data_IF_129831607817
#
_entry.id   IF_129831607817
#
_cell.length_a   1.000
_cell.length_b   1.000
_cell.length_c   1.000
_cell.angle_alpha   90.00
_cell.angle_beta   90.00
_cell.angle_gamma   90.00
#
_symmetry.space_group_name_H-M   'P 1'
#
loop_
_entity.id
_entity.type
_entity.pdbx_description
1 polymer ?
#
# COMPACT_ATOMS: atom_id res chain seq x y z
N UNK A 1 -6.69 -13.07 18.03
CA UNK A 1 -6.63 -14.49 16.84
C UNK A 1 -5.51 -14.16 16.15
N UNK A 2 -5.11 -15.67 15.90
CA UNK A 2 -3.29 -15.50 15.19
C UNK A 2 -3.86 -15.42 13.70
N UNK A 3 -5.14 -15.51 13.13
CA UNK A 3 -5.70 -15.65 11.86
C UNK A 3 -6.97 -14.96 11.94
N UNK A 4 -7.40 -14.42 10.67
CA UNK A 4 -8.62 -14.17 10.35
C UNK A 4 -8.73 -13.38 9.28
N UNK A 5 -9.78 -12.78 9.20
CA UNK A 5 -10.71 -12.26 7.58
C UNK A 5 -11.26 -11.11 7.95
N UNK A 6 -11.18 -9.89 7.38
CA UNK A 6 -12.77 -9.27 7.94
C UNK A 6 -13.40 -8.27 6.28
N UNK A 7 -14.37 -7.84 6.14
CA UNK A 7 -14.56 -6.74 5.16
C UNK A 7 -13.88 -5.52 5.28
N UNK A 8 -14.78 -4.67 4.40
CA UNK A 8 -14.39 -3.23 4.79
C UNK A 8 -14.27 -2.17 5.51
N UNK A 9 -14.72 -3.28 7.09
CA UNK A 9 -14.72 -2.55 8.40
C UNK A 9 -13.47 -2.55 8.74
N UNK A 10 -12.42 -3.61 8.62
CA UNK A 10 -11.08 -3.63 8.56
C UNK A 10 -11.04 -5.13 9.66
N UNK A 11 -9.26 -4.96 9.98
CA UNK A 11 -9.41 -6.16 10.97
C UNK A 11 -9.26 -5.56 12.65
N UNK A 12 -8.66 -6.64 13.35
CA UNK A 12 -8.63 -5.79 14.65
C UNK A 12 -8.01 -4.93 14.91
N UNK A 13 -7.81 -3.58 15.90
CA UNK A 13 -7.32 -2.38 15.70
C UNK A 13 -5.12 -3.33 15.83
N UNK A 14 -4.63 -4.28 16.30
CA UNK A 14 -3.20 -4.72 16.77
C UNK A 14 -3.01 -4.94 14.94
N UNK A 15 -3.96 -5.43 14.05
CA UNK A 15 -3.29 -6.25 13.01
C UNK A 15 -3.41 -4.66 11.61
N UNK A 16 -4.49 -3.91 12.11
CA UNK A 16 -3.96 -2.45 11.33
C UNK A 16 -2.91 -2.03 12.08
N UNK A 17 -2.64 -1.97 12.92
CA UNK A 17 -1.62 -1.37 13.33
C UNK A 17 0.18 -1.49 12.66
N UNK A 18 -0.01 -3.20 12.37
CA UNK A 18 1.27 -3.88 12.46
C UNK A 18 0.75 -3.65 10.40
N UNK A 19 -0.09 -3.54 9.65
CA UNK A 19 0.13 -3.26 9.05
C UNK A 19 0.06 -1.70 8.26
N UNK A 20 -0.12 -0.66 9.00
CA UNK A 20 0.60 0.65 8.84
C UNK A 20 1.62 1.42 9.02
N UNK A 21 2.01 0.17 10.54
CA UNK A 21 3.85 0.59 10.45
C UNK A 21 4.64 -0.15 9.42
N UNK A 22 4.07 -0.66 8.80
CA UNK A 22 4.85 -1.43 7.82
C UNK A 22 5.36 -0.43 7.11
N UNK A 23 6.91 -0.54 6.60
CA UNK A 23 7.68 0.57 5.81
C UNK A 23 7.58 0.26 4.61
N UNK A 24 7.29 -1.12 4.13
CA UNK A 24 6.89 -1.27 2.09
C UNK A 24 5.86 -2.18 2.35
N UNK A 25 4.82 -2.42 1.36
CA UNK A 25 4.37 -3.20 1.19
C UNK A 25 4.29 -3.87 -0.48
N UNK A 26 4.13 -4.92 -0.94
CA UNK A 26 4.14 -5.37 -1.70
C UNK A 26 2.90 -5.39 -2.50
N UNK A 27 2.85 -4.20 -3.64
CA UNK A 27 1.57 -4.21 -4.54
C UNK A 27 1.19 -4.89 -5.91
N UNK A 28 0.38 -5.83 -5.60
CA UNK A 28 -0.18 -6.42 -7.10
C UNK A 28 -0.98 -5.83 -7.78
N UNK A 29 -1.15 -5.95 -9.19
CA UNK A 29 -1.41 -5.27 -9.81
C UNK A 29 -2.11 -6.19 -10.97
N UNK A 30 -3.08 -5.85 -11.69
CA UNK A 30 -3.54 -7.22 -12.87
C UNK A 30 -2.85 -6.18 -14.51
N UNK A 31 -2.46 -6.73 -14.51
CA UNK A 31 -1.80 -6.31 -15.99
C UNK A 31 -2.44 -7.48 -16.98
N UNK A 32 -2.25 -6.72 -18.64
CA UNK A 32 -2.53 -7.87 -19.60
C UNK A 32 -2.13 -9.21 -19.74
N UNK A 33 -0.59 -9.53 -18.98
CA UNK A 33 0.13 -10.59 -19.26
C UNK A 33 0.07 -11.41 -17.82
N UNK A 34 -1.19 -10.72 -17.16
CA UNK A 34 -1.06 -11.33 -15.52
C UNK A 34 -0.62 -10.57 -14.52
N UNK A 35 -0.44 -11.06 -13.12
CA UNK A 35 -0.12 -10.05 -12.17
C UNK A 35 1.20 -9.57 -12.20
N UNK A 36 1.05 -8.30 -11.88
CA UNK A 36 2.45 -8.19 -11.93
C UNK A 36 2.78 -7.31 -10.21
N UNK A 37 4.07 -7.54 -9.64
CA UNK A 37 4.30 -7.26 -8.27
C UNK A 37 5.64 -6.08 -8.34
N UNK A 38 5.33 -5.11 -7.22
CA UNK A 38 6.10 -4.36 -6.88
C UNK A 38 6.13 -3.65 -5.45
N UNK A 39 7.66 -2.99 -4.66
CA UNK A 39 7.39 -3.05 -3.71
C UNK A 39 6.94 -1.31 -3.57
N UNK A 40 6.23 -0.69 -2.59
CA UNK A 40 5.67 0.96 -2.77
C UNK A 40 6.04 0.89 -1.13
N UNK A 41 6.29 2.35 -1.10
CA UNK A 41 6.27 3.17 0.05
C UNK A 41 5.15 3.84 0.32
N UNK A 42 3.89 3.05 1.45
CA UNK A 42 3.00 3.52 1.30
C UNK A 42 2.43 4.50 3.13
N UNK A 43 1.33 4.94 3.15
CA UNK A 43 0.73 5.47 4.68
C UNK A 43 -0.98 5.10 4.32
N UNK A 44 -1.17 4.70 5.65
CA UNK A 44 -2.72 4.48 6.33
C UNK A 44 -3.09 5.87 6.24
N UNK A 45 -4.21 5.92 5.54
CA UNK A 45 -4.60 7.77 5.83
C UNK A 45 -6.23 7.96 5.42
N UNK A 46 -6.83 8.17 6.36
CA UNK A 46 -8.62 8.55 5.98
C UNK A 46 -8.54 7.33 5.68
N UNK A 47 -8.59 5.69 6.38
CA UNK A 47 -8.86 4.41 6.48
C UNK A 47 -8.40 4.08 4.91
N UNK A 48 -7.65 4.66 4.19
CA UNK A 48 -7.19 4.18 2.92
C UNK A 48 -5.36 3.75 2.90
N UNK A 49 -5.17 2.98 2.06
CA UNK A 49 -3.61 2.85 2.00
C UNK A 49 -3.30 3.88 0.75
N UNK A 50 -2.52 4.64 0.99
CA UNK A 50 -1.92 5.75 -0.21
C UNK A 50 -0.68 5.57 -0.46
N UNK A 51 -0.51 5.43 -1.84
CA UNK A 51 0.86 5.23 -2.26
C UNK A 51 1.13 6.80 -3.68
N UNK A 52 2.24 7.31 -4.07
CA UNK A 52 2.74 7.96 -5.04
C UNK A 52 3.76 8.00 -5.64
N UNK A 53 3.21 8.41 -7.14
CA UNK A 53 4.88 8.37 -7.98
C UNK A 53 5.74 9.13 -7.19
N UNK A 54 7.33 9.01 -6.95
CA UNK A 54 8.38 9.65 -6.61
C UNK A 54 9.29 9.92 -7.59
N UNK A 55 10.06 10.77 -7.70
CA UNK A 55 11.02 10.82 -8.14
C UNK A 55 12.66 10.98 -7.64
N UNK A 56 12.38 10.05 -5.89
CA UNK A 56 13.70 10.05 -5.21
C UNK A 56 14.45 8.69 -5.80
N UNK A 57 13.37 7.41 -6.07
CA UNK A 57 14.13 6.42 -6.64
C UNK A 57 13.85 6.29 -8.23
N UNK A 58 15.42 5.61 -8.76
CA UNK A 58 15.91 5.93 -9.90
C UNK A 58 14.19 4.90 -10.77
N UNK A 59 13.63 5.49 -12.19
CA UNK A 59 12.75 5.38 -12.55
C UNK A 59 13.52 4.69 -14.17
N UNK A 60 13.24 3.41 -14.95
CA UNK A 60 13.54 3.27 -16.33
C UNK A 60 12.68 4.00 -17.14
N UNK A 61 11.38 4.26 -17.10
CA UNK A 61 10.56 4.72 -17.99
C UNK A 61 9.46 5.96 -16.88
N UNK A 62 9.53 7.59 -17.35
CA UNK A 62 8.42 8.69 -17.04
C UNK A 62 7.13 7.92 -16.49
N UNK A 63 6.37 6.96 -17.64
CA UNK A 63 5.21 6.70 -16.75
C UNK A 63 5.77 5.09 -16.60
N UNK A 64 5.17 4.52 -14.87
CA UNK A 64 4.52 3.45 -14.48
C UNK A 64 3.64 2.62 -15.21
N UNK A 65 4.03 1.55 -15.28
CA UNK A 65 3.23 0.46 -16.15
C UNK A 65 1.86 -0.16 -14.78
N UNK A 66 2.17 0.51 -13.69
CA UNK A 66 1.10 -0.24 -12.87
C UNK A 66 0.23 1.40 -12.94
N UNK A 67 0.60 2.23 -12.81
CA UNK A 67 -0.48 3.13 -13.57
C UNK A 67 -1.29 2.76 -14.67
N UNK A 68 -1.01 2.18 -15.58
CA UNK A 68 -1.62 1.37 -16.54
C UNK A 68 -2.56 0.73 -16.44
N UNK A 69 -2.15 -0.50 -15.47
CA UNK A 69 -2.68 -1.44 -15.08
C UNK A 69 -4.13 -1.25 -14.17
N UNK A 70 -3.64 -0.01 -13.44
CA UNK A 70 -4.94 0.49 -12.42
C UNK A 70 -6.00 1.17 -13.32
N UNK A 71 -5.85 1.48 -14.60
CA UNK A 71 -6.39 2.19 -15.42
C UNK A 71 -7.32 1.34 -16.11
N UNK A 72 -7.13 0.13 -16.60
CA UNK A 72 -7.36 -1.35 -16.75
C UNK A 72 -8.11 -1.94 -16.19
N UNK A 73 -7.77 -2.16 -15.04
CA UNK A 73 -8.25 -2.90 -14.13
C UNK A 73 -8.42 -2.46 -12.77
N UNK A 74 -8.86 -1.83 -11.73
CA UNK A 74 -8.63 -0.86 -10.27
C UNK A 74 -8.66 -1.69 -9.20
N UNK A 75 -8.77 -3.28 -9.50
CA UNK A 75 -8.37 -4.41 -8.47
C UNK A 75 -7.18 -4.70 -7.93
N UNK A 76 -6.64 -4.03 -6.59
CA UNK A 76 -5.06 -4.61 -6.21
C UNK A 76 -4.96 -5.06 -5.25
N UNK A 77 -3.74 -5.82 -4.65
CA UNK A 77 -3.89 -6.82 -3.24
C UNK A 77 -2.49 -5.73 -2.75
N UNK A 78 -2.10 -6.20 -1.45
CA UNK A 78 -1.19 -4.79 -0.63
C UNK A 78 -1.09 -6.06 0.47
N UNK A 79 0.36 -6.35 0.58
CA UNK A 79 0.70 -7.55 1.44
C UNK A 79 2.37 -6.75 2.61
N UNK A 80 1.90 -6.27 3.38
CA UNK A 80 2.82 -6.35 4.53
C UNK A 80 3.32 -7.55 4.94
N UNK A 81 4.30 -7.74 5.76
CA UNK A 81 4.98 -8.92 5.77
C UNK A 81 6.11 -8.76 7.08
N UNK A 82 6.13 -9.73 7.84
CA UNK A 82 7.61 -9.60 8.26
C UNK A 82 8.27 -11.17 8.56
N UNK A 83 9.75 -10.94 8.26
CA UNK A 83 10.19 -12.32 8.48
C UNK A 83 11.35 -12.25 9.24
N UNK A 84 11.62 -13.22 10.32
CA UNK A 84 12.74 -13.25 11.20
C UNK A 84 12.98 -14.53 11.45
N UNK A 85 14.39 -15.12 11.65
CA UNK A 85 14.79 -16.44 11.52
C UNK A 85 14.23 -16.79 12.76
N UNK A 86 13.38 -16.25 13.92
CA UNK A 86 12.88 -16.97 14.83
C UNK A 86 11.37 -16.77 14.21
N UNK A 87 10.82 -18.16 14.17
CA UNK A 87 9.49 -17.75 13.23
C UNK A 87 8.40 -17.78 14.40
N UNK A 88 8.66 -17.68 15.63
CA UNK A 88 7.32 -17.37 16.41
C UNK A 88 6.90 -15.51 16.07
N UNK A 89 7.90 -14.96 15.48
CA UNK A 89 7.95 -13.46 15.10
C UNK A 89 7.08 -13.30 13.91
N UNK A 90 6.99 -14.19 12.79
CA UNK A 90 6.36 -13.88 11.55
C UNK A 90 5.20 -13.46 11.39
N UNK A 91 4.81 -13.28 10.74
CA UNK A 91 3.21 -12.30 10.28
C UNK A 91 2.91 -11.73 9.00
N UNK A 92 1.91 -11.90 8.65
CA UNK A 92 1.33 -10.85 7.34
C UNK A 92 0.18 -10.61 7.69
N UNK A 93 -0.54 -9.26 6.55
CA UNK A 93 -1.45 -8.65 6.62
C UNK A 93 -1.68 -8.35 4.99
N UNK A 94 -2.75 -8.90 4.59
CA UNK A 94 -2.86 -8.39 3.15
C UNK A 94 -4.40 -7.86 2.75
N UNK A 95 -4.25 -6.87 2.34
CA UNK A 95 -4.97 -5.68 2.27
C UNK A 95 -5.77 -6.16 0.63
N UNK A 96 -7.02 -6.26 0.03
CA UNK A 96 -7.65 -6.22 -1.31
C UNK A 96 -8.73 -5.22 -1.67
N UNK A 97 -8.47 -4.50 -2.55
CA UNK A 97 -8.79 -3.47 -2.67
C UNK A 97 -9.39 -2.90 -4.09
N UNK A 98 -9.77 -1.34 -4.06
CA UNK A 98 -9.86 -0.81 -5.36
C UNK A 98 -9.17 0.54 -5.30
N UNK A 99 -8.40 0.81 -6.30
CA UNK A 99 -7.44 1.41 -6.29
C UNK A 99 -7.81 3.33 -7.22
N UNK A 100 -7.44 4.71 -6.68
CA UNK A 100 -7.88 5.62 -7.59
C UNK A 100 -7.14 6.26 -7.28
N UNK A 101 -6.67 7.18 -8.13
CA UNK A 101 -5.92 8.13 -8.62
C UNK A 101 -6.72 9.01 -7.62
N UNK A 102 -6.03 10.22 -6.49
CA UNK A 102 -6.77 11.69 -5.84
C UNK A 102 -6.24 12.59 -6.38
N UNK A 103 -6.78 13.85 -6.16
CA UNK A 103 -6.57 15.12 -7.20
C UNK A 103 -7.04 16.03 -6.24
N UNK A 104 -6.41 17.08 -6.27
CA UNK A 104 -7.29 18.42 -5.26
C UNK A 104 -6.64 18.45 -4.02
N UNK A 105 -7.62 18.75 -2.94
CA UNK A 105 -7.44 18.61 -1.78
C UNK A 105 -7.09 17.13 -0.66
N UNK A 106 -7.74 16.48 -1.39
CA UNK A 106 -7.66 15.07 -1.18
C UNK A 106 -5.84 13.93 -1.29
N UNK A 107 -5.49 14.68 -2.47
CA UNK A 107 -4.21 14.38 -3.51
C UNK A 107 -2.96 14.84 -1.89
N UNK A 108 -3.33 16.08 -1.88
CA UNK A 108 -2.37 17.29 -0.66
C UNK A 108 -2.44 16.60 0.43
N UNK A 109 -3.31 16.10 0.95
CA UNK A 109 -3.35 15.57 2.26
C UNK A 109 -3.13 13.86 2.30
N UNK A 110 -3.01 13.34 1.10
CA UNK A 110 -2.12 11.98 1.02
C UNK A 110 -0.88 12.52 1.10
N UNK A 111 -0.14 13.45 0.30
CA UNK A 111 1.03 13.58 0.75
C UNK A 111 1.64 14.33 1.63
N UNK A 112 0.75 14.83 2.59
CA UNK A 112 1.66 15.23 3.85
C UNK A 112 1.65 14.04 4.63
N UNK A 113 0.40 12.93 4.45
CA UNK A 113 0.75 12.03 5.21
C UNK A 113 2.31 11.32 4.73
N UNK A 114 2.58 10.90 3.46
CA UNK A 114 3.12 10.34 3.41
C UNK A 114 4.89 11.40 3.16
N UNK A 115 4.53 12.56 3.52
CA UNK A 115 6.09 13.34 3.99
C UNK A 115 5.87 13.03 5.45
N UNK A 116 5.28 13.37 6.21
CA UNK A 116 5.55 13.10 7.91
C UNK A 116 5.54 11.35 8.24
N UNK A 117 6.09 10.97 7.30
CA UNK A 117 6.13 9.84 7.16
C UNK A 117 7.76 9.04 6.86
N UNK A 118 7.98 9.46 5.67
CA UNK A 118 9.22 8.86 4.86
C UNK A 118 10.12 10.52 4.88
N UNK A 119 11.43 10.52 5.55
CA UNK A 119 12.34 11.53 5.47
C UNK A 119 12.71 12.23 4.09
N UNK A 120 12.73 11.20 2.63
CA UNK A 120 13.13 10.99 1.69
C UNK A 120 11.68 11.92 1.24
N UNK A 121 10.63 12.05 1.37
CA UNK A 121 9.48 12.84 0.83
C UNK A 121 9.85 14.25 1.22
N UNK A 122 9.84 14.73 2.88
CA UNK A 122 10.31 15.83 3.47
C UNK A 122 11.05 16.37 2.52
N UNK A 123 12.13 15.87 2.11
CA UNK A 123 13.41 16.42 1.14
C UNK A 123 12.85 16.90 -0.29
N UNK A 124 12.25 15.69 -0.94
CA UNK A 124 11.73 15.80 -2.01
C UNK A 124 10.38 15.08 -2.25
N UNK A 125 9.31 15.99 -2.15
CA UNK A 125 7.81 15.83 -2.21
C UNK A 125 7.52 14.84 -3.40
N UNK A 126 7.25 13.98 -3.23
CA UNK A 126 6.63 13.43 -4.69
C UNK A 126 5.87 13.65 -5.63
N UNK A 127 6.35 14.13 -6.73
CA UNK A 127 5.00 14.91 -7.48
C UNK A 127 3.48 14.35 -7.78
N UNK A 128 3.53 13.12 -7.97
CA UNK A 128 2.68 12.36 -8.16
C UNK A 128 2.50 11.53 -9.69
N UNK A 129 1.61 10.95 -10.08
CA UNK A 129 0.00 10.93 -8.94
C UNK A 129 0.37 10.30 -7.93
N UNK A 130 -1.01 10.43 -6.99
CA UNK A 130 -1.04 9.96 -6.03
C UNK A 130 -2.33 8.72 -5.90
N UNK A 131 -2.35 7.68 -5.41
CA UNK A 131 -3.28 6.49 -5.53
C UNK A 131 -3.59 6.00 -3.96
N UNK A 132 -4.98 5.79 -3.83
CA UNK A 132 -5.30 5.49 -2.80
C UNK A 132 -5.96 4.01 -2.91
N UNK A 133 -6.01 3.17 -2.54
CA UNK A 133 -6.23 1.98 -2.07
C UNK A 133 -7.29 1.69 -0.85
N UNK A 134 -8.64 1.91 -1.42
CA UNK A 134 -9.88 1.57 -0.15
C UNK A 134 -10.32 -0.24 -0.62
N UNK A 135 -10.27 -0.20 1.33
CA UNK A 135 -10.33 -1.89 1.30
C UNK A 135 -11.36 -2.40 1.00
N UNK A 136 -11.64 -3.30 0.83
CA UNK A 136 -12.26 -4.26 0.36
C UNK A 136 -12.81 -5.66 1.39
N UNK A 137 -11.31 -6.08 1.32
CA UNK A 137 -11.27 -7.58 1.89
C UNK A 137 -9.86 -7.58 2.88
N UNK A 138 -9.72 -8.05 4.18
CA UNK A 138 -8.70 -8.05 4.93
C UNK A 138 -8.45 -9.73 4.96
N UNK A 139 -7.02 -10.22 5.24
CA UNK A 139 -6.75 -11.51 5.91
C UNK A 139 -5.39 -10.97 6.91
N UNK A 140 -5.24 -12.34 7.46
CA UNK A 140 -4.09 -12.10 8.66
C UNK A 140 -3.97 -13.10 8.51
N UNK A 141 -2.04 -13.55 9.49
CA UNK A 141 -1.71 -14.24 10.08
C UNK A 141 -0.32 -13.97 10.42
N UNK A 142 -0.28 -14.41 12.12
CA UNK A 142 0.64 -14.36 12.82
C UNK A 142 0.81 -15.47 13.72
N UNK A 143 2.52 -15.90 14.16
CA UNK A 143 2.68 -16.93 14.47
C UNK A 143 2.25 -17.04 16.08
N UNK A 144 2.08 -15.67 16.75
CA UNK A 144 1.65 -15.53 17.73
C UNK A 144 0.25 -14.83 18.13
#
# INVERSE_FOLDING_TARGET
MPSGRAGPEGPPPEVLARFAGARVARLATIAAEGPRLVPVTFAWHRGTAVWAVDRVKPKRHPRLRRLDDLAADARVCMLADHYAEDWAQLWWVELRGTAATLDGEAAAAALDALAGRYPAYRAERPPGPVVAVTPRRWAWWSAT
#
